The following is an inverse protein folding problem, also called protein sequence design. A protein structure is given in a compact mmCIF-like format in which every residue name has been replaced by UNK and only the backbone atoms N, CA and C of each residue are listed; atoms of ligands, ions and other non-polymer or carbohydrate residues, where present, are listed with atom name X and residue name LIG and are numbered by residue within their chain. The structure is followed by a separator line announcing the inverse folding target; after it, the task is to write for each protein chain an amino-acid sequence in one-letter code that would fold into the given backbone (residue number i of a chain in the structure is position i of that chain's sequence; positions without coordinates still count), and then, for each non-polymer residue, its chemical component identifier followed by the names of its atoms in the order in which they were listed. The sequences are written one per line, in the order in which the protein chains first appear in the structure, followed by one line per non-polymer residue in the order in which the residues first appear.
data_IF_594630970227
#
_entry.id   IF_594630970227
#
_cell.length_a   1.000
_cell.length_b   1.000
_cell.length_c   1.000
_cell.angle_alpha   90.00
_cell.angle_beta   90.00
_cell.angle_gamma   90.00
#
_symmetry.space_group_name_H-M   'P 1'
#
loop_
_entity.id
_entity.type
_entity.pdbx_description
1 polymer ?
#
# COMPACT_ATOMS: atom_id res chain seq x y z
N UNK A 1 0.13 -40.69 14.62
CA UNK A 1 0.20 -39.49 14.25
C UNK A 1 -0.06 -38.53 15.09
N UNK A 2 1.60 -37.59 15.69
CA UNK A 2 1.57 -36.59 16.32
C UNK A 2 0.76 -35.25 15.06
N UNK A 3 0.13 -34.70 15.72
CA UNK A 3 -0.66 -33.62 14.98
C UNK A 3 0.31 -32.32 15.28
N UNK A 4 1.58 -31.60 14.91
CA UNK A 4 1.69 -30.35 15.77
C UNK A 4 0.77 -29.30 15.07
N UNK A 5 0.06 -28.69 16.00
CA UNK A 5 -0.56 -27.76 15.31
C UNK A 5 0.49 -26.64 15.24
N UNK A 6 0.71 -25.93 14.64
CA UNK A 6 1.58 -25.10 13.84
C UNK A 6 0.72 -23.78 14.23
N UNK A 7 0.81 -23.06 15.65
CA UNK A 7 0.93 -21.91 15.72
C UNK A 7 1.51 -20.71 15.06
N UNK A 8 0.66 -20.56 14.52
CA UNK A 8 1.84 -18.74 13.79
C UNK A 8 1.70 -18.00 14.62
N UNK A 9 3.44 -17.65 15.06
CA UNK A 9 3.82 -16.78 16.25
C UNK A 9 4.32 -16.12 14.90
N UNK A 10 3.09 -14.48 15.32
CA UNK A 10 3.78 -13.44 14.90
C UNK A 10 4.97 -13.07 15.31
N UNK A 11 5.92 -13.18 14.15
CA UNK A 11 7.49 -12.50 14.37
C UNK A 11 7.00 -11.35 14.82
N UNK A 12 8.41 -10.19 15.98
CA UNK A 12 8.10 -9.53 16.06
C UNK A 12 8.67 -8.75 15.20
N UNK A 13 7.93 -7.65 14.85
CA UNK A 13 8.10 -7.05 13.24
C UNK A 13 8.80 -5.84 14.04
N UNK A 14 10.27 -5.78 13.61
CA UNK A 14 11.18 -4.70 13.56
C UNK A 14 10.82 -3.67 12.86
N UNK A 15 10.39 -2.47 12.67
CA UNK A 15 9.78 -1.46 12.51
C UNK A 15 11.25 -0.39 11.91
N UNK A 16 11.54 -0.61 10.56
CA UNK A 16 12.64 0.13 10.42
C UNK A 16 12.34 1.06 9.88
N UNK A 17 12.75 2.81 9.97
CA UNK A 17 12.29 4.46 9.95
C UNK A 17 11.05 4.68 10.01
N UNK A 18 11.11 5.64 10.30
CA UNK A 18 10.17 6.57 10.24
C UNK A 18 8.82 6.89 9.19
N UNK A 19 7.50 6.89 8.63
CA UNK A 19 6.97 6.69 7.79
C UNK A 19 7.28 7.67 7.03
N UNK A 20 8.09 7.36 6.04
CA UNK A 20 8.55 8.15 5.44
C UNK A 20 7.27 8.72 4.12
N UNK A 21 6.86 9.46 4.04
CA UNK A 21 5.96 9.74 3.01
C UNK A 21 6.18 11.16 2.12
N UNK A 22 6.47 10.91 0.55
CA UNK A 22 7.18 12.13 -0.25
C UNK A 22 5.75 13.20 -0.28
N UNK A 23 6.30 14.50 0.09
CA UNK A 23 5.77 15.52 0.07
C UNK A 23 5.44 16.13 -0.95
N UNK A 24 6.66 16.06 -1.96
CA UNK A 24 6.72 16.51 -2.93
C UNK A 24 5.51 16.72 -4.17
N UNK A 25 4.62 17.93 -4.49
CA UNK A 25 3.73 17.32 -5.28
C UNK A 25 2.25 17.32 -4.86
N UNK A 26 2.52 17.48 -3.09
CA UNK A 26 1.55 17.48 -2.69
C UNK A 26 0.58 18.65 -2.68
N UNK A 27 -0.77 18.80 -2.77
CA UNK A 27 -1.45 20.19 -2.73
C UNK A 27 -1.13 20.85 -2.18
N UNK A 28 -0.25 21.26 -1.10
CA UNK A 28 0.45 21.90 0.59
C UNK A 28 1.36 20.98 0.76
N UNK A 29 2.40 21.12 -0.22
CA UNK A 29 3.52 20.87 0.59
C UNK A 29 4.03 21.17 1.55
N UNK A 30 4.20 22.62 1.68
CA UNK A 30 5.18 22.86 3.50
C UNK A 30 3.83 22.63 4.30
N UNK A 31 2.66 22.33 4.19
CA UNK A 31 1.62 22.34 5.22
C UNK A 31 2.08 20.69 6.10
N UNK A 32 1.99 19.91 4.63
CA UNK A 32 2.14 18.51 5.02
C UNK A 32 3.25 18.31 5.70
N UNK A 33 4.68 18.87 5.16
CA UNK A 33 6.06 18.29 5.73
C UNK A 33 5.76 18.82 7.17
N UNK A 34 5.26 20.28 7.47
CA UNK A 34 5.01 20.83 8.71
C UNK A 34 4.40 20.02 9.98
N UNK A 35 3.14 19.32 8.90
CA UNK A 35 1.76 18.86 9.30
C UNK A 35 2.60 17.61 10.03
N UNK A 36 3.50 17.08 9.10
CA UNK A 36 4.25 15.47 9.41
C UNK A 36 5.42 15.65 10.34
N UNK A 37 6.05 16.34 10.51
CA UNK A 37 6.94 17.22 11.99
C UNK A 37 6.53 17.58 13.22
N UNK A 38 5.25 17.92 13.06
CA UNK A 38 4.62 17.97 14.36
C UNK A 38 3.68 16.57 14.70
N UNK A 39 3.68 15.84 14.20
CA UNK A 39 3.38 14.47 14.15
C UNK A 39 4.76 13.43 14.76
N UNK A 40 5.70 13.55 13.86
CA UNK A 40 6.84 13.16 14.61
C UNK A 40 7.39 13.50 15.90
N UNK A 41 7.32 14.58 16.04
CA UNK A 41 7.45 15.06 17.76
C UNK A 41 6.14 15.02 18.68
N UNK A 42 4.67 14.76 18.10
CA UNK A 42 3.92 14.60 19.57
C UNK A 42 4.19 13.15 19.87
N UNK A 43 4.52 12.31 18.63
CA UNK A 43 5.29 10.61 18.83
C UNK A 43 6.36 10.33 19.93
N UNK A 44 7.36 10.83 19.89
CA UNK A 44 8.70 10.71 20.23
C UNK A 44 8.21 11.52 22.33
N UNK A 45 7.22 12.53 22.09
CA UNK A 45 6.56 12.95 23.60
C UNK A 45 5.92 12.01 24.01
N UNK A 46 4.90 11.39 23.19
CA UNK A 46 3.67 10.38 23.68
C UNK A 46 4.27 8.87 23.88
N UNK A 47 4.94 8.45 23.31
CA UNK A 47 5.94 7.34 23.03
C UNK A 47 6.89 7.28 24.66
N UNK A 48 7.65 8.57 24.95
CA UNK A 48 8.65 8.77 25.99
C UNK A 48 7.77 8.58 27.54
N UNK A 49 6.39 9.41 27.29
CA UNK A 49 5.70 9.21 28.60
C UNK A 49 4.84 7.73 28.69
N UNK A 50 4.38 7.40 27.73
CA UNK A 50 3.47 6.50 28.36
C UNK A 50 4.35 4.65 27.98
N UNK A 51 5.20 4.89 27.16
CA UNK A 51 5.91 3.87 27.11
C UNK A 51 7.01 3.48 27.26
N UNK A 52 7.69 4.89 28.10
CA UNK A 52 9.38 4.90 28.24
C UNK A 52 10.21 4.54 27.49
N UNK A 53 9.81 4.92 25.96
CA UNK A 53 11.01 5.33 25.63
C UNK A 53 10.42 5.57 23.72
N UNK A 54 11.61 6.57 23.14
CA UNK A 54 11.51 7.90 22.65
C UNK A 54 11.03 6.99 21.22
N UNK A 55 11.21 5.85 20.66
CA UNK A 55 11.02 5.28 19.56
C UNK A 55 10.10 4.29 19.39
N UNK A 56 8.85 5.19 18.93
CA UNK A 56 7.49 3.80 18.70
C UNK A 56 7.69 2.57 18.02
N UNK A 57 8.38 2.30 17.27
CA UNK A 57 9.09 1.60 16.31
C UNK A 57 9.66 0.08 17.09
N UNK A 58 10.97 0.65 17.90
CA UNK A 58 11.40 0.11 18.68
C UNK A 58 10.99 -0.36 19.77
N UNK A 59 10.14 0.70 20.70
CA UNK A 59 9.27 0.22 21.47
C UNK A 59 8.56 -1.21 21.57
N UNK A 60 9.24 -2.12 21.21
CA UNK A 60 8.33 -4.01 21.89
C UNK A 60 7.87 -4.04 22.75
N UNK A 61 6.63 -4.24 23.36
CA UNK A 61 6.14 -4.89 24.40
C UNK A 61 5.83 -3.62 25.44
N UNK A 62 5.48 -2.59 25.35
CA UNK A 62 5.07 -1.44 25.94
C UNK A 62 3.52 -1.67 25.95
N UNK A 63 2.43 -2.11 26.96
CA UNK A 63 1.33 -2.13 27.16
C UNK A 63 0.31 -1.90 26.38
N UNK A 64 -0.83 -2.34 26.58
CA UNK A 64 -1.97 -1.60 25.64
C UNK A 64 -1.87 -0.31 25.85
N UNK A 65 -1.84 0.63 27.01
CA UNK A 65 -1.94 1.94 26.70
C UNK A 65 -0.96 2.46 26.43
N UNK A 66 0.36 2.11 26.00
CA UNK A 66 1.53 2.19 24.84
C UNK A 66 1.06 2.30 23.14
N UNK A 67 0.28 0.94 22.82
CA UNK A 67 0.29 0.83 21.99
C UNK A 67 -0.94 1.74 21.34
N UNK A 68 -2.40 1.88 22.25
CA UNK A 68 -3.48 2.77 21.67
C UNK A 68 -2.80 4.24 21.73
N UNK A 69 -1.55 4.78 22.95
CA UNK A 69 -1.97 5.89 23.41
C UNK A 69 -0.82 6.65 22.67
N UNK A 70 0.49 5.63 22.27
CA UNK A 70 1.24 6.46 21.43
C UNK A 70 1.49 6.35 19.87
N UNK A 71 1.85 4.68 19.48
CA UNK A 71 1.55 4.27 17.85
C UNK A 71 0.40 4.24 17.05
N UNK A 72 -0.81 4.04 17.98
CA UNK A 72 -1.88 3.97 17.13
C UNK A 72 -2.31 6.03 16.80
N UNK A 73 -2.17 6.97 18.14
CA UNK A 73 -2.22 7.80 17.76
C UNK A 73 -1.26 8.60 16.83
N UNK A 74 0.17 8.22 17.12
CA UNK A 74 0.85 8.34 16.22
C UNK A 74 0.90 8.11 14.51
N UNK A 75 0.04 7.24 13.88
CA UNK A 75 0.09 6.41 12.82
C UNK A 75 -1.47 7.42 11.93
N UNK A 76 -2.67 7.93 13.36
CA UNK A 76 -3.61 8.62 12.88
C UNK A 76 -3.48 10.08 12.52
N UNK A 77 -2.19 10.33 13.33
CA UNK A 77 -2.15 11.72 13.16
C UNK A 77 -1.43 12.11 11.76
N UNK A 78 -0.42 10.72 10.69
CA UNK A 78 0.06 10.82 9.55
C UNK A 78 -0.79 10.72 8.81
N UNK A 79 -1.77 9.96 8.52
CA UNK A 79 -3.14 9.94 7.77
C UNK A 79 -3.94 10.90 7.56
N UNK A 80 -3.79 11.70 9.05
CA UNK A 80 -4.41 12.99 9.15
C UNK A 80 -3.83 14.04 8.29
N UNK A 81 -2.48 13.95 8.77
CA UNK A 81 -1.72 14.78 7.72
C UNK A 81 -1.70 14.75 6.18
N UNK A 82 -1.65 13.92 5.42
CA UNK A 82 -2.30 13.33 4.42
C UNK A 82 -3.44 13.68 3.72
N UNK A 83 -4.35 13.29 4.70
CA UNK A 83 -5.75 14.33 4.43
C UNK A 83 -6.16 15.42 4.35
N UNK A 84 -5.49 15.89 4.91
CA UNK A 84 -5.65 17.44 5.03
C UNK A 84 -4.83 18.38 4.33
N UNK A 85 -3.56 17.98 4.49
CA UNK A 85 -2.63 18.95 3.13
C UNK A 85 -2.00 18.20 1.83
N UNK A 86 -1.96 16.95 1.86
CA UNK A 86 -1.67 16.11 0.44
C UNK A 86 -3.50 15.33 0.21
N UNK A 87 -4.24 15.76 -0.03
CA UNK A 87 -4.93 14.93 -0.50
C UNK A 87 -5.59 14.67 -1.93
N UNK A 88 -4.57 15.30 -2.57
CA UNK A 88 -4.57 14.97 -3.95
C UNK A 88 -3.32 13.52 -4.34
N UNK A 89 -3.20 13.32 -2.58
CA UNK A 89 -2.26 11.77 -3.12
C UNK A 89 -3.10 11.09 -2.72
N UNK A 90 -3.96 10.91 -2.05
CA UNK A 90 -4.69 9.52 -1.22
C UNK A 90 -4.98 8.66 -1.86
N UNK A 91 -4.86 8.27 -3.76
CA UNK A 91 -4.87 7.31 -3.96
C UNK A 91 -3.23 6.78 -4.43
N UNK A 92 -1.92 7.04 -3.87
CA UNK A 92 -1.08 7.02 -4.48
C UNK A 92 -0.62 5.61 -3.43
N UNK A 93 0.87 5.39 -3.78
CA UNK A 93 1.52 3.69 -3.60
C UNK A 93 1.48 4.64 -2.43
N UNK A 94 2.16 5.06 -1.91
CA UNK A 94 2.88 5.89 -1.06
C UNK A 94 1.54 6.40 0.21
N UNK A 95 0.68 6.57 -0.41
CA UNK A 95 -1.05 6.56 1.17
C UNK A 95 -1.04 5.20 0.94
N UNK A 96 -1.18 4.24 0.12
CA UNK A 96 -1.42 3.01 0.28
C UNK A 96 -0.50 2.02 1.01
N UNK A 97 0.23 2.20 1.11
CA UNK A 97 1.66 2.25 1.88
C UNK A 97 1.62 2.73 3.42
N UNK A 98 1.66 3.66 3.52
CA UNK A 98 1.35 4.41 4.50
C UNK A 98 -0.33 3.58 5.53
N UNK A 99 -1.21 3.45 5.04
CA UNK A 99 -2.15 3.15 5.52
C UNK A 99 -2.46 1.65 5.66
N UNK A 100 -2.06 0.91 4.47
CA UNK A 100 -1.15 -0.86 5.40
C UNK A 100 -0.67 -1.12 6.37
N UNK A 101 0.34 -0.04 6.55
CA UNK A 101 1.40 -0.40 7.55
C UNK A 101 0.83 0.22 8.56
N UNK A 102 0.21 1.11 8.65
CA UNK A 102 -1.51 2.31 9.93
C UNK A 102 -1.73 0.65 10.68
N UNK A 103 -2.78 -0.20 9.64
CA UNK A 103 -3.50 -1.05 10.31
C UNK A 103 -2.63 -2.12 10.94
N UNK A 104 -1.15 -2.41 10.15
CA UNK A 104 -0.75 -3.64 10.57
C UNK A 104 0.24 -3.12 12.22
N UNK A 105 0.92 -1.62 12.35
CA UNK A 105 0.98 -1.36 13.69
C UNK A 105 -0.32 -0.94 14.86
N UNK A 106 -1.09 -1.13 14.36
CA UNK A 106 -2.06 -0.42 14.91
C UNK A 106 -3.22 -1.70 14.96
N UNK A 107 -3.29 -2.60 15.29
CA UNK A 107 -4.06 -4.22 14.99
C UNK A 107 -5.20 -3.61 15.76
N UNK A 108 -5.40 -2.68 16.79
CA UNK A 108 -6.81 -2.13 16.94
C UNK A 108 -7.73 -1.14 16.24
N UNK A 109 -6.54 -0.79 14.93
CA UNK A 109 -6.96 0.35 13.82
C UNK A 109 -8.16 -0.60 13.09
N UNK A 110 -9.28 0.23 12.77
CA UNK A 110 -10.52 0.29 12.14
C UNK A 110 -9.98 0.11 10.31
N UNK A 111 -9.57 -0.88 9.03
CA UNK A 111 -9.34 -0.81 7.68
C UNK A 111 -10.51 -0.13 7.27
N UNK A 112 -11.44 -0.50 7.27
CA UNK A 112 -12.84 0.31 6.53
C UNK A 112 -12.97 1.62 7.66
N UNK A 113 -12.38 2.35 8.52
CA UNK A 113 -12.99 3.42 9.01
C UNK A 113 -11.64 4.40 8.34
N UNK A 114 -9.94 4.23 7.98
CA UNK A 114 -9.13 4.84 7.35
C UNK A 114 -9.91 5.94 5.84
N UNK A 115 -9.94 6.85 5.80
CA UNK A 115 -10.09 7.23 4.12
C UNK A 115 -9.70 6.39 3.05
N UNK A 116 -10.16 6.39 2.02
CA UNK A 116 -9.35 5.41 0.63
C UNK A 116 -8.66 4.54 1.14
N UNK A 117 -8.63 3.60 1.83
CA UNK A 117 -8.14 2.45 2.45
C UNK A 117 -8.44 1.58 1.52
N UNK A 118 -9.47 1.33 1.19
CA UNK A 118 -9.84 0.32 -0.53
C UNK A 118 -9.99 1.75 -1.36
N UNK A 119 -8.64 1.80 -2.61
CA UNK A 119 -8.63 2.81 -3.48
C UNK A 119 -9.87 2.39 -4.59
N UNK A 120 -10.04 3.32 -4.95
CA UNK A 120 -11.27 2.72 -6.31
C UNK A 120 -10.05 2.58 -8.05
N UNK A 121 -10.07 1.47 -8.29
CA UNK A 121 -8.86 1.57 -9.64
C UNK A 121 -9.16 2.67 -10.39
N UNK A 122 -7.89 2.92 -11.20
CA UNK A 122 -8.22 3.89 -12.25
C UNK A 122 -8.13 5.29 -11.94
N UNK A 123 -8.39 5.33 -10.40
CA UNK A 123 -8.08 7.08 -10.59
C UNK A 123 -6.91 7.73 -10.66
N UNK A 124 -6.90 9.59 -10.59
CA UNK A 124 -5.69 10.18 -11.10
C UNK A 124 -4.49 9.98 -10.10
N UNK A 125 -3.64 9.33 -9.92
CA UNK A 125 -2.71 9.33 -9.41
C UNK A 125 -2.48 7.75 -8.45
N UNK A 126 -3.47 7.19 -8.97
CA UNK A 126 -3.44 5.75 -8.49
C UNK A 126 -2.32 5.07 -8.39
N UNK A 127 -2.11 3.50 -7.39
CA UNK A 127 -0.92 3.32 -7.39
C UNK A 127 -0.94 1.73 -8.54
N UNK A 128 0.07 1.64 -9.27
CA UNK A 128 0.18 0.77 -10.08
C UNK A 128 -0.25 -0.58 -9.52
N UNK A 129 -0.42 -0.83 -8.77
CA UNK A 129 -0.69 -2.09 -7.12
C UNK A 129 -1.94 -1.87 -6.67
N UNK A 130 -2.95 -2.42 -6.51
CA UNK A 130 -4.18 -1.78 -5.49
C UNK A 130 -3.64 -2.29 -3.74
N UNK A 131 -2.18 -2.09 -3.23
CA UNK A 131 -1.73 -2.24 -1.98
C UNK A 131 -2.66 -2.66 -0.63
N UNK A 132 -3.81 -2.07 -0.68
CA UNK A 132 -4.55 -2.43 0.26
C UNK A 132 -5.43 -3.53 -0.01
N UNK A 133 -6.29 -3.19 -1.31
CA UNK A 133 -6.44 -4.76 -1.23
C UNK A 133 -6.21 -6.02 -1.34
N UNK A 134 -4.50 -6.03 -2.01
CA UNK A 134 -4.29 -7.20 -2.14
C UNK A 134 -3.73 -7.58 -0.24
N UNK A 135 -3.55 -6.61 0.53
CA UNK A 135 -3.14 -6.75 2.11
C UNK A 135 -4.59 -6.96 2.76
N UNK A 136 -5.86 -6.95 2.11
CA UNK A 136 -7.34 -7.44 2.56
C UNK A 136 -6.80 -8.70 2.09
N UNK A 137 -7.29 -9.05 0.90
CA UNK A 137 -7.28 -10.74 0.46
C UNK A 137 -6.19 -11.51 1.38
N UNK A 138 -4.49 -11.03 1.19
CA UNK A 138 -3.73 -11.38 2.30
C UNK A 138 -4.32 -12.15 3.99
N UNK A 139 -4.79 -11.00 4.10
CA UNK A 139 -5.03 -10.96 5.59
C UNK A 139 -6.70 -12.02 5.61
N UNK A 140 -7.34 -11.80 4.61
CA UNK A 140 -8.47 -12.59 4.56
C UNK A 140 -8.26 -13.81 4.70
N UNK A 141 -7.48 -14.26 4.05
CA UNK A 141 -7.03 -15.78 3.63
C UNK A 141 -6.67 -16.22 5.04
N UNK A 142 -6.11 -16.61 5.87
CA UNK A 142 -6.06 -17.11 6.78
C UNK A 142 -7.15 -17.33 7.74
N UNK A 143 -8.04 -16.47 7.83
CA UNK A 143 -9.51 -16.39 8.24
C UNK A 143 -10.53 -17.66 7.21
N UNK A 144 -10.68 -17.43 5.77
CA UNK A 144 -11.00 -18.12 5.27
C UNK A 144 -10.33 -19.93 5.26
N UNK A 145 -9.45 -19.94 5.43
CA UNK A 145 -8.61 -21.16 6.11
C UNK A 145 -9.26 -21.39 7.52
N UNK A 146 -9.38 -21.00 8.21
CA UNK A 146 -9.98 -21.31 9.32
C UNK A 146 -11.29 -21.63 9.28
N UNK A 147 -12.54 -21.18 8.94
CA UNK A 147 -13.40 -21.09 8.45
C UNK A 147 -13.74 -22.36 7.50
N UNK A 148 -13.17 -22.81 6.41
CA UNK A 148 -13.01 -23.70 5.80
C UNK A 148 -13.05 -24.89 6.95
N UNK A 149 -11.40 -24.95 7.73
CA UNK A 149 -11.77 -26.53 8.82
C UNK A 149 -12.57 -26.74 9.48
N UNK A 150 -13.11 -25.15 9.90
CA UNK A 150 -14.44 -25.74 11.27
C UNK A 150 -15.23 -26.38 10.44
N UNK A 151 -15.82 -25.92 9.38
CA UNK A 151 -17.21 -26.68 8.19
C UNK A 151 -16.37 -27.84 7.83
N UNK A 152 -14.84 -28.31 7.59
CA UNK A 152 -14.81 -29.64 7.51
C UNK A 152 -13.81 -30.14 8.31
N UNK A 153 -14.12 -30.68 9.11
CA UNK A 153 -13.02 -30.91 10.30
C UNK A 153 -12.35 -31.93 10.37
N UNK A 154 -12.06 -32.82 8.81
CA UNK A 154 -11.31 -33.83 8.52
C UNK A 154 -9.50 -33.36 8.52
N UNK A 155 -9.06 -34.11 8.82
CA UNK A 155 -7.20 -33.96 8.55
C UNK A 155 -7.15 -33.59 6.83
N UNK A 156 -7.69 -34.42 6.07
CA UNK A 156 -7.49 -34.16 4.38
C UNK A 156 -8.26 -32.63 4.26
N UNK A 157 -9.14 -32.39 4.59
CA UNK A 157 -9.87 -30.73 4.50
C UNK A 157 -9.02 -30.23 5.35
N UNK A 158 -8.44 -30.12 6.51
CA UNK A 158 -7.30 -28.93 7.26
C UNK A 158 -6.39 -28.56 6.21
N UNK A 159 -5.74 -29.85 5.51
CA UNK A 159 -4.70 -29.52 4.61
C UNK A 159 -4.84 -28.67 3.30
N UNK A 160 -6.27 -29.28 2.93
CA UNK A 160 -6.97 -28.52 1.71
C UNK A 160 -7.71 -26.67 1.59
N UNK A 161 -8.21 -26.42 3.03
CA UNK A 161 -8.40 -25.87 3.29
C UNK A 161 -6.89 -24.85 3.55
N UNK A 162 -6.27 -24.87 4.13
CA UNK A 162 -4.99 -24.22 4.34
C UNK A 162 -4.12 -23.70 3.28
N UNK A 163 -4.38 -24.72 2.05
CA UNK A 163 -3.49 -25.01 0.57
C UNK A 163 -4.36 -24.12 -0.30
N UNK A 164 -6.17 -23.83 -0.19
CA UNK A 164 -6.96 -22.90 -0.65
C UNK A 164 -6.33 -21.32 -0.33
N UNK A 165 -6.24 -21.17 1.67
CA UNK A 165 -5.81 -19.79 1.73
C UNK A 165 -4.82 -19.23 1.00
N UNK A 166 -3.36 -20.21 1.14
CA UNK A 166 -2.11 -19.82 0.04
C UNK A 166 -2.51 -19.68 -1.00
N UNK A 167 -3.43 -20.33 -1.57
CA UNK A 167 -3.89 -20.00 -3.10
C UNK A 167 -4.17 -18.65 -3.20
N UNK A 168 -5.22 -17.92 -2.55
CA UNK A 168 -6.09 -17.29 -2.58
C UNK A 168 -5.08 -16.08 -2.37
N UNK A 169 -4.49 -16.12 -1.53
CA UNK A 169 -2.74 -15.03 -1.11
C UNK A 169 -2.00 -14.70 -2.65
N UNK A 170 -2.27 -15.74 -3.36
CA UNK A 170 -0.53 -15.66 -4.31
C UNK A 170 -1.79 -15.55 -5.56
N UNK A 171 -2.95 -15.98 -5.70
CA UNK A 171 -4.18 -15.23 -6.92
C UNK A 171 -4.34 -13.86 -6.60
N UNK A 172 -4.41 -13.44 -5.63
CA UNK A 172 -4.32 -11.75 -5.24
C UNK A 172 -3.48 -11.05 -5.28
N UNK A 173 -2.29 -11.48 -5.53
CA UNK A 173 -1.04 -10.75 -6.15
C UNK A 173 -0.77 -11.08 -7.51
N UNK A 174 -1.55 -11.91 -8.04
CA UNK A 174 -0.83 -12.23 -9.57
C UNK A 174 -2.24 -10.99 -10.51
N UNK A 175 -3.70 -11.03 -9.51
CA UNK A 175 -4.88 -10.20 -10.22
C UNK A 175 -4.67 -8.81 -10.05
N UNK A 176 -3.92 -8.39 -8.72
CA UNK A 176 -4.18 -7.30 -8.57
C UNK A 176 -2.59 -6.49 -8.92
N UNK A 177 -1.50 -7.17 -8.73
CA UNK A 177 0.04 -6.85 -8.50
C UNK A 177 1.06 -7.42 -9.67
N UNK A 178 0.44 -8.19 -10.80
CA UNK A 178 1.11 -8.73 -11.61
C UNK A 178 2.25 -8.19 -12.18
N UNK A 179 2.47 -7.07 -12.28
CA UNK A 179 3.50 -6.29 -12.58
C UNK A 179 4.64 -5.65 -12.24
N UNK A 180 4.49 -5.80 -10.75
CA UNK A 180 5.56 -5.07 -9.97
C UNK A 180 5.84 -6.51 -8.96
N UNK A 181 7.35 -6.07 -9.14
CA UNK A 181 8.16 -7.09 -8.26
C UNK A 181 7.65 -7.06 -6.71
N UNK A 182 7.31 -8.61 -6.31
CA UNK A 182 7.16 -8.63 -4.72
C UNK A 182 8.25 -8.17 -4.23
N UNK A 183 9.36 -7.76 -4.38
CA UNK A 183 10.48 -6.84 -3.73
C UNK A 183 10.28 -5.58 -3.20
N UNK A 184 9.44 -5.17 -3.90
CA UNK A 184 8.62 -3.26 -3.51
C UNK A 184 7.59 -4.23 -2.96
N UNK A 185 7.29 -4.71 -2.77
CA UNK A 185 5.80 -4.83 -1.15
C UNK A 185 6.13 -4.39 -0.39
N UNK A 186 5.10 -3.18 -0.02
CA UNK A 186 5.50 -3.06 1.51
C UNK A 186 5.58 -4.69 2.91
N UNK A 187 5.79 -4.37 3.66
CA UNK A 187 6.42 -5.66 4.72
C UNK A 187 5.55 -5.86 5.34
N UNK A 188 4.28 -5.44 5.83
CA UNK A 188 2.86 -5.73 5.95
C UNK A 188 2.33 -6.88 4.60
N UNK A 189 3.04 -6.82 3.83
CA UNK A 189 1.98 -7.52 2.70
C UNK A 189 3.04 -8.56 2.65
N UNK A 190 2.34 -10.03 3.32
CA UNK A 190 3.54 -11.42 3.18
C UNK A 190 2.81 -12.05 2.45
N UNK A 191 3.48 -12.42 1.39
CA UNK A 191 3.03 -13.57 0.06
C UNK A 191 3.38 -14.48 0.48
N UNK A 192 2.51 -16.02 0.59
CA UNK A 192 2.93 -17.13 1.45
C UNK A 192 3.76 -18.10 0.07
N UNK A 193 4.24 -17.86 -0.62
CA UNK A 193 5.57 -18.61 -2.03
C UNK A 193 6.11 -19.60 -1.08
N UNK A 194 6.45 -19.66 -0.36
CA UNK A 194 7.09 -20.86 0.04
C UNK A 194 6.55 -21.48 0.41
N UNK A 195 5.21 -21.77 0.66
CA UNK A 195 4.30 -23.12 1.36
C UNK A 195 4.16 -23.59 -0.18
N UNK A 196 3.53 -22.89 -1.17
CA UNK A 196 2.96 -23.33 -2.12
C UNK A 196 3.59 -24.34 -3.19
N UNK A 197 4.88 -25.06 -2.91
CA UNK A 197 5.12 -26.16 -3.45
C UNK A 197 4.57 -27.53 -2.45
N UNK A 198 4.23 -26.99 -1.66
CA UNK A 198 3.75 -28.38 -0.48
C UNK A 198 2.28 -28.28 -0.64
N UNK A 199 1.80 -27.80 -1.64
CA UNK A 199 -0.17 -27.67 -1.65
C UNK A 199 -0.02 -27.87 -3.11
N UNK A 200 1.01 -28.27 -4.15
CA UNK A 200 0.85 -28.06 -5.89
C UNK A 200 -0.42 -29.78 -5.41
N UNK A 201 0.05 -30.78 -4.91
CA UNK A 201 -0.80 -31.89 -5.16
C UNK A 201 -1.81 -31.86 -4.29
N UNK A 202 -2.26 -31.27 -3.66
CA UNK A 202 -3.62 -30.95 -2.80
C UNK A 202 -4.44 -30.35 -3.88
N UNK A 203 -3.85 -28.78 -4.11
CA UNK A 203 -4.36 -28.22 -5.34
C UNK A 203 -5.02 -28.84 -6.66
N UNK A 204 -4.22 -29.63 -6.73
CA UNK A 204 -4.29 -30.43 -8.32
C UNK A 204 -5.95 -31.19 -8.48
N UNK A 205 -6.43 -31.27 -7.16
CA UNK A 205 -7.87 -32.06 -7.50
C UNK A 205 -8.97 -31.50 -6.10
N UNK A 206 -8.40 -30.23 -6.16
CA UNK A 206 -9.11 -29.24 -4.91
C UNK A 206 -9.70 -28.00 -5.79
N UNK A 207 -11.22 -27.87 -5.42
CA UNK A 207 -11.87 -26.44 -5.86
C UNK A 207 -11.99 -25.82 -4.79
N UNK A 208 -10.97 -24.42 -4.43
CA UNK A 208 -11.42 -23.66 -3.39
C UNK A 208 -12.63 -23.04 -3.27
N UNK A 209 -13.20 -22.56 -4.86
CA UNK A 209 -14.07 -22.01 -4.64
C UNK A 209 -15.42 -22.83 -3.91
N UNK A 210 -15.78 -24.12 -4.14
CA UNK A 210 -16.21 -25.04 -3.34
C UNK A 210 -16.18 -25.25 -1.82
N UNK A 211 -15.10 -24.69 -1.56
CA UNK A 211 -15.07 -24.18 -0.13
C UNK A 211 -14.95 -22.97 0.48
N UNK A 212 -15.42 -22.20 -0.43
CA UNK A 212 -15.78 -20.54 0.50
C UNK A 212 -14.86 -19.96 -0.01
N UNK A 213 -13.36 -19.94 -0.78
CA UNK A 213 -12.69 -19.24 -0.84
C UNK A 213 -12.70 -18.34 -2.23
N UNK A 214 -12.22 -17.15 -2.25
CA UNK A 214 -12.64 -16.69 -3.51
C UNK A 214 -12.58 -15.22 -3.18
N UNK A 215 -12.22 -14.26 -3.56
CA UNK A 215 -11.94 -12.86 -3.85
C UNK A 215 -13.53 -12.66 -4.52
N UNK A 216 -13.89 -11.43 -3.93
CA UNK A 216 -14.94 -10.99 -4.20
C UNK A 216 -14.50 -9.61 -5.30
N UNK A 217 -13.26 -9.53 -5.49
CA UNK A 217 -12.39 -8.99 -6.53
C UNK A 217 -11.52 -9.50 -7.37
N UNK A 218 -11.45 -10.90 -7.40
CA UNK A 218 -10.63 -11.47 -8.50
C UNK A 218 -11.43 -12.21 -9.60
N UNK A 219 -10.51 -12.28 -10.76
CA UNK A 219 -11.49 -13.15 -11.89
C UNK A 219 -11.58 -14.56 -11.41
N UNK A 220 -12.46 -15.19 -11.66
CA UNK A 220 -12.59 -17.28 -11.21
C UNK A 220 -11.50 -17.33 -11.93
N UNK A 221 -11.30 -16.86 -12.99
CA UNK A 221 -9.90 -18.07 -13.73
C UNK A 221 -8.10 -17.74 -13.42
N UNK A 222 -8.31 -17.23 -12.12
CA UNK A 222 -6.50 -17.10 -11.78
C UNK A 222 -6.22 -18.29 -10.77
N UNK A 223 -6.44 -19.51 -11.25
CA UNK A 223 -5.81 -20.50 -10.54
C UNK A 223 -4.48 -20.34 -11.15
N UNK A 224 -4.04 -21.00 -10.08
CA UNK A 224 -2.05 -20.27 -9.93
C UNK A 224 -2.00 -21.99 -10.77
N UNK A 225 -2.29 -23.07 -11.35
CA UNK A 225 -1.91 -23.39 -12.89
C UNK A 225 -1.24 -23.33 -13.75
N UNK A 226 -1.17 -21.90 -13.94
CA UNK A 226 -0.03 -21.28 -14.44
C UNK A 226 0.79 -20.11 -13.69
N UNK A 227 1.79 -20.71 -13.07
CA UNK A 227 2.94 -19.58 -12.95
C UNK A 227 3.19 -18.61 -13.63
N UNK A 228 2.83 -17.24 -13.44
CA UNK A 228 2.91 -16.23 -14.16
C UNK A 228 4.10 -15.88 -13.64
N UNK A 229 5.41 -15.66 -14.65
CA UNK A 229 6.44 -15.01 -13.74
C UNK A 229 6.25 -13.53 -13.03
N UNK A 230 6.80 -13.77 -11.60
CA UNK A 230 6.52 -12.57 -10.90
C UNK A 230 6.81 -10.86 -11.88
N UNK A 231 5.92 -9.92 -11.38
CA UNK A 231 6.70 -9.21 -11.98
C UNK A 231 7.97 -8.57 -11.89
N UNK A 232 8.05 -7.36 -12.69
CA UNK A 232 9.45 -7.04 -12.70
C UNK A 232 9.65 -5.42 -12.03
N UNK A 233 8.93 -4.95 -12.26
CA UNK A 233 8.34 -3.57 -12.44
C UNK A 233 8.49 -2.91 -10.56
N UNK A 234 9.01 -1.41 -10.27
CA UNK A 234 8.43 -1.25 -9.30
C UNK A 234 6.91 -0.61 -8.81
N UNK A 235 6.62 -0.36 -7.56
CA UNK A 235 5.66 0.37 -7.63
C UNK A 235 5.62 2.10 -8.39
N UNK A 236 4.80 2.10 -9.14
CA UNK A 236 4.77 3.48 -9.71
C UNK A 236 3.13 3.83 -9.54
N UNK A 237 2.59 5.59 -9.27
CA UNK A 237 1.94 6.14 -9.47
C UNK A 237 1.68 6.69 -10.84
N UNK A 238 -0.12 5.90 -10.80
CA UNK A 238 -0.87 6.38 -12.19
C UNK A 238 -0.64 7.72 -12.95
N UNK A 239 -0.80 8.17 -14.10
CA UNK A 239 -0.59 9.60 -14.34
C UNK A 239 -2.44 10.75 -14.05
N UNK A 240 -2.45 11.74 -14.05
CA UNK A 240 -2.96 12.61 -13.51
C UNK A 240 -2.72 12.68 -11.72
N UNK A 241 -3.72 13.94 -11.30
CA UNK A 241 -3.44 14.39 -10.37
C UNK A 241 -5.47 14.81 -9.99
N UNK A 242 -5.59 14.61 -8.46
CA UNK A 242 -6.68 15.26 -7.68
C UNK A 242 -7.00 16.84 -7.96
N UNK A 243 -7.75 17.39 -8.23
CA UNK A 243 -7.82 18.99 -8.48
C UNK A 243 -9.28 19.30 -7.32
N UNK A 244 -10.33 18.15 -6.96
CA UNK A 244 -10.66 18.45 -6.05
C UNK A 244 -10.88 17.30 -4.79
N UNK A 245 -10.84 18.08 -3.47
CA UNK A 245 -10.83 16.87 -2.45
C UNK A 245 -12.19 15.66 -2.26
N UNK A 246 -11.92 14.31 -2.72
CA UNK A 246 -12.64 13.55 -2.74
C UNK A 246 -14.24 13.36 -1.84
N UNK A 247 -13.72 13.60 -0.49
CA UNK A 247 -14.71 13.74 0.55
C UNK A 247 -15.23 15.59 0.78
N UNK A 248 -15.04 16.09 -0.32
CA UNK A 248 -15.23 17.82 0.07
C UNK A 248 -14.10 18.54 0.85
N UNK A 249 -14.58 19.74 1.71
CA UNK A 249 -13.57 20.50 2.34
C UNK A 249 -13.22 19.66 3.37
N UNK A 250 -14.30 19.30 4.56
CA UNK A 250 -14.21 18.86 5.51
C UNK A 250 -14.72 17.51 5.81
N UNK A 251 -13.47 16.42 6.83
CA UNK A 251 -14.18 15.08 6.58
C UNK A 251 -13.97 14.27 7.90
N UNK A 252 -14.96 13.95 8.80
CA UNK A 252 -14.74 13.22 10.07
C UNK A 252 -14.50 11.89 9.98
N UNK A 253 -13.39 11.35 10.02
CA UNK A 253 -13.29 9.55 9.88
C UNK A 253 -12.78 9.06 11.45
N UNK A 254 -12.95 7.84 11.49
CA UNK A 254 -12.73 6.85 12.73
C UNK A 254 -11.48 6.01 12.29
N UNK A 255 -10.56 6.19 13.11
CA UNK A 255 -9.75 5.29 12.79
C UNK A 255 -9.46 4.10 13.83
N UNK A 256 -9.99 4.57 14.87
CA UNK A 256 -10.61 2.86 15.98
C UNK A 256 -11.63 2.72 15.67
N UNK A 257 -12.53 2.65 14.67
CA UNK A 257 -13.77 2.35 14.25
C UNK A 257 -14.59 3.36 15.01
N UNK A 258 -16.48 2.99 15.22
CA UNK A 258 -17.17 3.96 15.84
C UNK A 258 -17.33 4.29 17.00
N UNK A 259 -16.42 3.55 17.75
CA UNK A 259 -16.48 3.20 19.26
C UNK A 259 -15.09 4.24 19.64
N UNK A 260 -14.15 4.79 18.73
CA UNK A 260 -13.31 5.82 18.72
C UNK A 260 -13.63 6.89 18.69
N UNK A 261 -12.74 8.10 19.23
CA UNK A 261 -12.54 9.61 18.99
C UNK A 261 -13.03 9.25 17.28
N UNK A 262 -13.51 10.86 17.04
CA UNK A 262 -13.31 11.16 15.18
C UNK A 262 -12.20 12.09 15.46
N UNK A 263 -11.77 11.98 14.35
CA UNK A 263 -10.27 12.44 13.65
C UNK A 263 -11.36 13.49 12.20
N UNK A 264 -11.25 14.87 12.01
CA UNK A 264 -11.64 15.70 11.44
C UNK A 264 -10.39 15.92 10.51
N UNK A 265 -10.19 15.77 9.03
CA UNK A 265 -9.53 16.24 8.01
C UNK A 265 -10.00 17.30 7.49
N UNK A 266 -9.28 18.03 7.15
CA UNK A 266 -9.67 19.83 6.64
C UNK A 266 -9.14 19.90 5.29
N UNK A 267 -9.26 19.69 4.10
CA UNK A 267 -8.75 19.82 3.04
C UNK A 267 -8.14 21.10 2.68
N UNK A 268 -6.91 21.38 2.66
CA UNK A 268 -6.16 22.49 2.35
C UNK A 268 -6.45 22.81 0.98
N UNK A 269 -6.40 24.43 0.53
CA UNK A 269 -7.16 24.72 -0.78
C UNK A 269 -6.09 24.58 -2.08
N UNK A 270 -6.61 23.94 -2.85
CA UNK A 270 -6.15 23.73 -4.14
C UNK A 270 -5.68 25.20 -5.13
N UNK A 271 -4.18 25.38 -5.40
CA UNK A 271 -4.08 26.28 -5.82
C UNK A 271 -3.44 25.83 -7.39
N UNK A 272 -3.73 26.19 -8.75
CA UNK A 272 -3.26 25.58 -9.61
C UNK A 272 -2.00 26.54 -10.01
N UNK A 273 -0.86 25.79 -10.19
CA UNK A 273 0.36 26.51 -10.24
C UNK A 273 1.33 25.97 -9.07
N UNK A 274 1.36 25.50 -8.03
CA UNK A 274 2.26 25.11 -7.28
C UNK A 274 2.60 23.62 -7.53
N UNK A 275 2.29 23.29 -8.21
CA UNK A 275 2.49 21.88 -8.54
C UNK A 275 4.02 21.49 -8.91
N UNK A 276 4.59 20.80 -8.89
CA UNK A 276 6.41 20.69 -9.92
C UNK A 276 5.69 19.49 -10.60
N UNK A 277 5.75 19.85 -11.95
CA UNK A 277 5.63 19.07 -13.66
C UNK A 277 6.03 17.63 -13.02
N UNK A 278 5.41 16.76 -13.01
CA UNK A 278 5.64 15.38 -13.36
C UNK A 278 5.47 14.87 -14.28
N UNK A 279 6.78 14.49 -14.47
CA UNK A 279 7.53 13.97 -15.47
C UNK A 279 6.66 12.58 -15.95
N UNK A 280 6.04 13.12 -16.96
CA UNK A 280 5.27 11.74 -17.79
C UNK A 280 6.85 10.88 -18.66
N UNK A 281 6.51 9.60 -17.67
CA UNK A 281 7.42 8.75 -17.91
C UNK A 281 7.28 8.30 -19.54
N UNK A 282 8.05 8.35 -20.67
CA UNK A 282 7.79 8.10 -21.96
C UNK A 282 7.42 6.72 -22.40
N UNK A 283 6.80 6.59 -22.89
CA UNK A 283 6.30 5.21 -23.96
C UNK A 283 6.78 5.42 -24.77
N UNK A 284 8.25 4.98 -25.12
CA UNK A 284 8.51 5.04 -26.61
C UNK A 284 8.07 3.34 -26.99
N UNK A 285 7.30 3.77 -28.51
CA UNK A 285 6.81 3.24 -28.89
C UNK A 285 6.41 3.53 -29.87
N UNK A 286 6.99 3.67 -31.26
CA UNK A 286 6.42 4.31 -32.86
C UNK A 286 5.94 3.35 -33.47
N UNK A 287 4.48 3.07 -34.21
CA UNK A 287 4.78 3.35 -35.09
C UNK A 287 3.16 4.15 -35.97
N UNK A 288 4.05 4.66 -37.16
CA UNK A 288 3.60 5.50 -38.29
C UNK A 288 2.58 4.65 -38.84
N UNK A 289 1.50 5.64 -39.26
CA UNK A 289 0.21 5.61 -40.68
C UNK A 289 -0.41 6.60 -40.72
N UNK A 290 -0.16 6.96 -42.16
CA UNK A 290 -0.05 8.35 -42.53
C UNK A 290 -1.64 8.69 -43.14
N UNK A 291 -1.86 9.43 -43.23
CA UNK A 291 -3.41 10.37 -43.87
C UNK A 291 -4.37 10.77 -43.52
N UNK A 292 -4.95 12.19 -43.45
CA UNK A 292 -4.95 12.64 -44.41
C UNK A 292 -5.99 14.08 -44.26
N UNK A 293 -5.38 15.24 -44.79
CA UNK A 293 -5.77 16.77 -44.57
C UNK A 293 -7.64 17.18 -44.63
N UNK A 294 -7.51 18.29 -43.62
CA UNK A 294 -8.38 19.15 -44.39
C UNK A 294 -8.55 20.47 -43.26
N UNK A 295 -8.15 21.35 -44.14
CA UNK A 295 -7.96 22.44 -43.05
C UNK A 295 -9.89 23.43 -43.75
N UNK A 296 -10.01 24.23 -42.44
CA UNK A 296 -10.54 25.59 -43.11
C UNK A 296 -10.68 26.40 -42.08
N UNK A 297 -10.48 27.70 -42.48
CA UNK A 297 -9.96 29.16 -41.76
C UNK A 297 -11.53 29.79 -41.08
N UNK A 298 -11.41 30.32 -40.18
CA UNK A 298 -11.19 32.38 -40.41
C UNK A 298 -10.99 32.41 -39.05
N UNK A 299 -9.96 33.45 -38.88
CA UNK A 299 -9.40 34.67 -39.48
C UNK A 299 -10.13 35.84 -38.08
N UNK A 300 -8.74 36.66 -37.43
CA UNK A 300 -8.98 38.21 -37.04
C UNK A 300 -8.27 38.48 -35.51
N UNK A 301 -7.56 38.76 -35.76
CA UNK A 301 -6.82 40.24 -36.21
C UNK A 301 -5.44 40.28 -35.51
N UNK A 302 -4.55 40.45 -35.81
CA UNK A 302 -3.44 42.03 -36.31
C UNK A 302 -2.84 42.37 -34.58
N UNK A 303 -1.68 42.79 -34.76
CA UNK A 303 -0.88 43.71 -34.23
C UNK A 303 0.41 43.55 -33.71
N UNK A 304 1.53 43.04 -34.91
CA UNK A 304 2.67 43.73 -34.60
C UNK A 304 3.67 44.49 -33.67
N UNK A 305 4.84 44.51 -33.52
CA UNK A 305 5.96 43.87 -33.90
C UNK A 305 7.27 43.81 -33.91
N UNK A 306 8.27 42.86 -34.73
CA UNK A 306 9.57 43.49 -34.74
C UNK A 306 10.42 43.57 -33.66
N UNK A 307 12.01 42.45 -33.21
CA UNK A 307 12.57 42.19 -34.42
C UNK A 307 13.80 41.28 -33.95
N UNK A 308 14.07 40.54 -34.48
CA UNK A 308 15.66 39.59 -34.49
C UNK A 308 16.49 39.72 -33.54
N UNK A 309 16.89 38.66 -33.35
CA UNK A 309 18.52 38.04 -33.79
C UNK A 309 18.89 36.90 -33.47
N UNK A 310 19.83 36.11 -33.97
CA UNK A 310 20.26 34.91 -33.98
C UNK A 310 21.51 34.39 -33.37
N UNK A 311 21.50 33.52 -32.57
CA UNK A 311 23.04 33.01 -31.98
C UNK A 311 22.47 31.55 -31.62
N UNK A 312 22.98 30.76 -31.78
CA UNK A 312 23.77 29.64 -31.24
C UNK A 312 25.50 29.52 -31.38
N UNK A 313 26.08 28.34 -30.55
CA UNK A 313 25.81 27.79 -29.45
C UNK A 313 26.65 28.11 -28.30
N UNK A 314 26.44 27.13 -26.81
CA UNK A 314 27.59 26.42 -26.21
C UNK A 314 26.75 25.45 -25.19
N UNK A 315 27.10 24.02 -24.85
CA UNK A 315 27.15 23.68 -24.06
C UNK A 315 27.55 23.72 -22.17
N UNK A 316 26.37 23.33 -21.62
CA UNK A 316 26.70 22.64 -20.33
C UNK A 316 26.20 21.98 -19.57
N UNK A 317 26.40 21.21 -18.64
CA UNK A 317 26.43 19.65 -18.10
C UNK A 317 24.94 20.04 -17.62
N UNK A 318 24.19 18.28 -18.16
CA UNK A 318 23.84 17.20 -17.19
C UNK A 318 24.15 17.25 -15.48
N UNK A 319 23.10 16.94 -14.83
CA UNK A 319 23.28 15.88 -13.11
C UNK A 319 22.37 16.88 -12.69
N UNK A 320 21.05 16.21 -12.82
CA UNK A 320 19.89 15.54 -11.90
C UNK A 320 20.34 14.27 -11.36
N UNK A 321 20.53 14.05 -10.49
CA UNK A 321 20.35 12.65 -9.61
C UNK A 321 18.80 12.25 -8.95
N UNK A 322 18.21 11.79 -9.54
CA UNK A 322 17.29 11.30 -9.05
C UNK A 322 17.78 10.45 -7.64
N UNK A 323 17.56 10.36 -6.40
CA UNK A 323 16.76 10.17 -5.24
C UNK A 323 16.28 9.25 -5.36
N UNK A 324 15.81 7.81 -5.69
CA UNK A 324 14.98 6.83 -5.27
C UNK A 324 16.34 6.11 -3.93
N UNK A 325 15.16 6.55 -3.17
CA UNK A 325 15.69 5.74 -1.99
C UNK A 325 15.43 4.66 -1.66
N UNK A 326 16.87 3.78 -1.81
CA UNK A 326 16.77 2.64 -1.89
C UNK A 326 16.54 1.84 -0.02
N UNK A 327 15.55 1.58 -0.06
CA UNK A 327 15.55 0.12 1.72
C UNK A 327 15.70 -0.86 1.09
N UNK A 328 17.08 -0.91 1.14
CA UNK A 328 17.66 -2.41 1.46
C UNK A 328 16.73 -3.53 2.34
N UNK A 329 15.21 -4.06 2.03
CA UNK A 329 15.30 -4.76 3.22
C UNK A 329 15.89 -6.16 3.37
N UNK A 330 16.45 -6.56 4.44
CA UNK A 330 17.34 -7.53 4.47
C UNK A 330 16.44 -9.14 4.83
N UNK A 331 16.42 -9.12 3.81
CA UNK A 331 15.93 -10.86 4.41
C UNK A 331 16.39 -11.86 5.01
N UNK A 332 15.42 -11.83 6.43
CA UNK A 332 15.94 -12.70 7.88
C UNK A 332 15.03 -13.17 7.41
N UNK A 333 15.45 -14.55 7.10
CA UNK A 333 14.75 -15.88 7.08
C UNK A 333 14.58 -15.97 8.32
N UNK A 334 13.57 -15.88 9.17
CA UNK A 334 13.08 -16.72 10.34
C UNK A 334 12.93 -18.59 10.26
N UNK A 335 13.42 -19.38 10.28
CA UNK A 335 12.82 -20.85 10.69
C UNK A 335 13.40 -20.94 12.64
N UNK A 336 11.56 -20.77 12.94
CA UNK A 336 11.23 -21.21 13.96
C UNK A 336 10.90 -22.95 13.97
N UNK A 337 11.67 -23.15 15.22
CA UNK A 337 11.30 -24.99 15.14
C UNK A 337 10.82 -24.47 16.43
N UNK A 338 9.81 -24.67 16.59
CA UNK A 338 9.29 -24.67 18.43
C UNK A 338 9.35 -26.12 19.02
N UNK A 339 10.32 -26.73 19.89
CA UNK A 339 10.11 -28.04 20.16
C UNK A 339 8.99 -28.11 21.14
N UNK A 340 8.09 -29.27 21.37
CA UNK A 340 6.83 -29.44 21.98
C UNK A 340 7.47 -29.94 23.52
N UNK A 341 6.94 -29.48 24.75
CA UNK A 341 6.96 -29.56 26.07
C UNK A 341 5.68 -30.23 26.18
N UNK A 342 5.42 -31.50 26.85
CA UNK A 342 4.00 -31.87 27.11
C UNK A 342 4.79 -32.35 28.73
N UNK A 343 3.89 -31.44 29.32
CA UNK A 343 3.99 -32.33 30.64
C UNK A 343 2.12 -33.07 31.01
N UNK A 344 2.46 -34.05 31.25
CA UNK A 344 1.49 -35.07 31.88
C UNK A 344 0.56 -34.16 32.61
N UNK A 345 -0.97 -34.06 32.61
CA UNK A 345 -2.05 -34.43 33.68
C UNK A 345 -2.69 -35.78 33.61
#
# INVERSE_FOLDING_TARGET
MKFTLLFIVFAPMVFGDAFNFPTAGCVDEAGTTACLALADSAMAASCSTLCGCTDPFTCSQASDACLTGCVCVATQSYLNCVLSSCWNKVYSCEYQTLAVDAVNICPIAVPAGIPYFLSIPNQPGSCSCELSALWAATYAAPFSGLNCTTANPDAAASQRCACCAVEESISAYYDICNTVDPAYLPAAIKIPWGYYPQCESTLAGTDCTNLGFGLPAVNDSVLYSTLLPNGTATLSNQGGMLTSPPYGSTTAWYFLGSTGPATTATAAAYTAGNQGTQSTQGTQGTQSTQGTERAQSTQGSTGSGSKTESGSPSSTSSGATSEAAKVKGAAILFLVTLGLCLTRV
#
